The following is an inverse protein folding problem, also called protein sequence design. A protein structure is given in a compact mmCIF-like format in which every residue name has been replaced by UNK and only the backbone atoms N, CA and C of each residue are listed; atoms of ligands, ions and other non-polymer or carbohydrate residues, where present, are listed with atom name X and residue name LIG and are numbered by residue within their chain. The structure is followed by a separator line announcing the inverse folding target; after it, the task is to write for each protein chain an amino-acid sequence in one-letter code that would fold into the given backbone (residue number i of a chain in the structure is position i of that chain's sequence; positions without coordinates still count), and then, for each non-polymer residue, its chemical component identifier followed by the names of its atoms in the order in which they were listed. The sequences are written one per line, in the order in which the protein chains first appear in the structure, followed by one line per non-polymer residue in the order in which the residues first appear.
data_IF_876503137846
#
_entry.id   IF_876503137846
#
_cell.length_a   1.000
_cell.length_b   1.000
_cell.length_c   1.000
_cell.angle_alpha   90.00
_cell.angle_beta   90.00
_cell.angle_gamma   90.00
#
_symmetry.space_group_name_H-M   'P 1'
#
loop_
_entity.id
_entity.type
_entity.pdbx_description
1 polymer ?
#
# COMPACT_ATOMS: atom_id res chain seq x y z
N UNK A 1 8.93 -19.85 -4.77
CA UNK A 1 10.20 -21.13 -4.79
C UNK A 1 11.21 -20.36 -4.56
N UNK A 2 12.96 -20.43 -3.78
CA UNK A 2 13.58 -20.29 -3.75
C UNK A 2 14.69 -20.83 -4.61
N UNK A 3 15.36 -20.38 -5.70
CA UNK A 3 16.28 -21.78 -6.26
C UNK A 3 17.69 -20.85 -6.96
N UNK A 4 18.75 -21.77 -6.28
CA UNK A 4 19.82 -20.54 -6.75
C UNK A 4 20.08 -19.60 -6.13
N UNK A 5 19.25 -19.02 -5.34
CA UNK A 5 19.56 -17.33 -4.95
C UNK A 5 18.08 -16.73 -5.90
N UNK A 6 17.76 -17.21 -6.63
CA UNK A 6 16.89 -16.53 -7.39
C UNK A 6 15.47 -16.67 -6.31
N UNK A 7 14.47 -16.09 -6.53
CA UNK A 7 12.89 -15.71 -5.87
C UNK A 7 12.04 -15.44 -7.02
N UNK A 8 11.12 -17.15 -7.53
CA UNK A 8 10.69 -16.93 -8.47
C UNK A 8 9.14 -17.20 -8.18
N UNK A 9 8.27 -16.71 -8.27
CA UNK A 9 6.89 -15.98 -8.37
C UNK A 9 6.06 -16.05 -9.43
N UNK A 10 5.02 -17.01 -8.96
CA UNK A 10 4.03 -17.43 -10.65
C UNK A 10 2.75 -17.58 -9.83
N UNK A 11 2.01 -17.27 -11.37
CA UNK A 11 0.18 -17.40 -10.82
C UNK A 11 -0.64 -17.67 -11.97
N UNK A 12 -1.49 -18.33 -12.00
CA UNK A 12 -2.13 -19.19 -12.51
C UNK A 12 -3.40 -18.83 -11.95
N UNK A 13 -4.51 -17.94 -12.77
CA UNK A 13 -6.14 -18.05 -12.59
C UNK A 13 -6.65 -17.72 -14.07
N UNK A 14 -7.89 -18.32 -13.62
CA UNK A 14 -8.73 -18.36 -14.79
C UNK A 14 -9.22 -16.98 -14.92
N UNK A 15 -9.03 -16.42 -16.52
CA UNK A 15 -9.19 -15.07 -16.42
C UNK A 15 -10.29 -15.49 -18.24
N UNK A 16 -11.21 -14.12 -17.73
CA UNK A 16 -12.10 -14.28 -19.42
C UNK A 16 -12.54 -12.84 -19.51
N UNK A 17 -11.37 -12.59 -20.61
CA UNK A 17 -11.44 -11.01 -20.90
C UNK A 17 -11.92 -11.44 -22.55
N UNK A 18 -12.69 -9.72 -22.86
CA UNK A 18 -12.59 -10.05 -24.42
C UNK A 18 -12.07 -8.34 -24.89
N UNK A 19 -11.62 -8.13 -25.82
CA UNK A 19 -11.02 -6.81 -26.53
C UNK A 19 -12.22 -6.49 -27.86
N UNK A 20 -12.99 -7.46 -27.88
CA UNK A 20 -14.27 -6.83 -28.57
C UNK A 20 -15.19 -6.93 -28.21
N UNK A 21 -15.77 -6.08 -27.44
CA UNK A 21 -17.45 -6.41 -27.04
C UNK A 21 -18.38 -4.78 -27.52
N UNK A 22 -19.48 -4.88 -27.70
CA UNK A 22 -20.52 -3.54 -28.11
C UNK A 22 -19.65 -2.47 -26.69
N UNK A 23 -19.79 -3.21 -25.65
CA UNK A 23 -19.97 -2.30 -24.39
C UNK A 23 -18.28 -2.04 -23.97
N UNK A 24 -17.32 -3.03 -24.62
CA UNK A 24 -16.08 -2.18 -24.00
C UNK A 24 -15.74 -1.51 -24.77
N UNK A 25 -16.80 -0.93 -25.95
CA UNK A 25 -16.18 0.46 -26.86
C UNK A 25 -17.72 1.13 -26.88
N UNK A 26 -18.88 0.90 -25.40
CA UNK A 26 -19.38 2.19 -25.23
C UNK A 26 -19.12 3.08 -24.15
N UNK A 27 -17.84 2.63 -23.43
CA UNK A 27 -17.34 3.68 -22.30
C UNK A 27 -16.04 4.19 -23.11
N UNK A 28 -15.82 5.46 -23.43
CA UNK A 28 -14.72 6.30 -23.90
C UNK A 28 -13.19 5.87 -23.40
N UNK A 29 -13.34 5.52 -21.93
CA UNK A 29 -12.14 5.72 -21.43
C UNK A 29 -11.43 4.10 -21.19
N UNK A 30 -12.21 2.94 -21.77
CA UNK A 30 -11.80 1.69 -22.20
C UNK A 30 -11.29 1.40 -23.19
N UNK A 31 -11.87 1.69 -24.37
CA UNK A 31 -10.96 2.02 -25.81
C UNK A 31 -9.53 2.88 -25.65
N UNK A 32 -9.59 3.88 -24.85
CA UNK A 32 -8.07 4.95 -24.78
C UNK A 32 -7.34 4.07 -24.05
N UNK A 33 -7.99 3.53 -23.09
CA UNK A 33 -6.91 2.12 -22.52
C UNK A 33 -6.41 1.08 -23.21
N UNK A 34 -7.73 0.45 -24.23
CA UNK A 34 -7.08 -0.80 -25.06
C UNK A 34 -6.04 0.23 -26.13
N UNK A 35 -6.22 1.20 -26.53
CA UNK A 35 -5.13 2.11 -27.78
C UNK A 35 -3.90 2.14 -27.08
N UNK A 36 -4.18 2.61 -25.80
CA UNK A 36 -2.54 3.32 -24.75
C UNK A 36 -1.77 1.16 -24.94
N UNK A 37 -2.36 0.70 -24.84
CA UNK A 37 -2.04 -1.02 -24.57
C UNK A 37 -2.12 -1.45 -25.90
N UNK A 38 -1.93 -0.73 -27.37
CA UNK A 38 -1.94 -0.84 -28.81
C UNK A 38 -2.85 -2.28 -29.38
N UNK A 39 -3.86 -2.12 -28.54
CA UNK A 39 -5.11 -3.30 -29.50
C UNK A 39 -4.64 -4.45 -29.07
N UNK A 40 -4.37 -4.89 -27.93
CA UNK A 40 -4.08 -6.44 -27.82
C UNK A 40 -5.04 -7.49 -28.43
N UNK A 41 -4.51 -8.64 -28.58
CA UNK A 41 -5.39 -9.56 -28.32
C UNK A 41 -6.23 -9.76 -27.26
N UNK A 42 -7.50 -10.65 -27.04
CA UNK A 42 -7.98 -10.92 -25.56
C UNK A 42 -6.72 -12.06 -24.77
N UNK A 43 -6.08 -12.79 -25.22
CA UNK A 43 -4.85 -13.73 -25.11
C UNK A 43 -3.63 -12.98 -24.78
N UNK A 44 -3.09 -11.63 -25.40
CA UNK A 44 -2.20 -10.77 -24.82
C UNK A 44 -3.05 -9.92 -23.82
N UNK A 45 -4.23 -9.12 -23.38
CA UNK A 45 -4.83 -8.86 -22.79
C UNK A 45 -4.98 -9.38 -21.23
N UNK A 46 -5.04 -10.99 -21.58
CA UNK A 46 -4.88 -12.00 -20.11
C UNK A 46 -3.92 -11.84 -19.63
N UNK A 47 -2.98 -12.00 -20.33
CA UNK A 47 -1.17 -12.21 -20.00
C UNK A 47 -0.82 -11.10 -19.59
N UNK A 48 -1.23 -9.72 -19.94
CA UNK A 48 -1.00 -8.33 -19.28
C UNK A 48 -1.55 -8.24 -18.03
N UNK A 49 -2.64 -8.56 -17.46
CA UNK A 49 -3.11 -8.77 -16.79
C UNK A 49 -2.72 -9.54 -15.29
N UNK A 50 -2.56 -10.36 -15.83
CA UNK A 50 -1.91 -11.85 -15.40
C UNK A 50 -0.39 -11.28 -15.02
N UNK A 51 0.55 -10.49 -15.47
CA UNK A 51 1.49 -9.99 -15.41
C UNK A 51 1.49 -8.96 -14.23
N UNK A 52 0.26 -8.09 -14.05
CA UNK A 52 0.43 -7.07 -13.53
C UNK A 52 -0.50 -7.28 -12.10
N UNK A 53 -1.27 -8.55 -12.23
CA UNK A 53 -1.55 -9.16 -10.89
C UNK A 53 -0.38 -9.02 -10.31
N UNK A 54 0.22 -10.49 -10.76
CA UNK A 54 1.39 -11.29 -10.04
C UNK A 54 2.36 -9.89 -9.64
N UNK A 55 2.62 -9.08 -10.45
CA UNK A 55 3.75 -7.54 -9.78
C UNK A 55 3.17 -7.29 -8.71
N UNK A 56 1.72 -6.80 -8.47
CA UNK A 56 1.36 -5.47 -7.62
C UNK A 56 0.76 -6.96 -5.97
N UNK A 57 0.94 -8.64 -6.89
CA UNK A 57 0.93 -9.22 -5.10
C UNK A 57 2.41 -9.01 -4.72
N UNK A 58 3.85 -9.16 -5.69
CA UNK A 58 4.62 -9.03 -5.23
C UNK A 58 5.22 -7.78 -4.57
N UNK A 59 4.68 -7.00 -5.04
CA UNK A 59 4.72 -5.11 -4.53
C UNK A 59 4.23 -5.22 -3.13
N UNK A 60 3.23 -6.00 -3.28
CA UNK A 60 2.33 -5.66 -1.83
C UNK A 60 3.35 -7.05 -0.49
N UNK A 61 3.41 -8.00 -0.79
CA UNK A 61 4.61 -8.95 -0.06
C UNK A 61 5.86 -8.24 0.33
N UNK A 62 6.30 -7.86 -0.63
CA UNK A 62 7.19 -6.71 -0.49
C UNK A 62 7.29 -5.77 0.41
N UNK A 63 6.25 -5.22 0.65
CA UNK A 63 5.76 -3.84 1.27
C UNK A 63 6.27 -3.81 2.47
N UNK A 64 5.31 -5.15 2.85
CA UNK A 64 4.77 -5.61 4.22
C UNK A 64 5.88 -6.39 5.06
N UNK A 65 7.26 -6.83 4.21
CA UNK A 65 8.52 -7.23 4.77
C UNK A 65 9.17 -5.86 4.94
N UNK A 66 9.17 -5.01 4.21
CA UNK A 66 9.94 -3.63 4.22
C UNK A 66 9.71 -2.65 5.49
N UNK A 67 10.46 -2.11 6.37
CA UNK A 67 10.44 -1.29 7.19
C UNK A 67 9.36 -0.28 6.82
N UNK A 68 9.07 0.24 5.96
CA UNK A 68 8.64 1.53 5.05
C UNK A 68 7.15 1.35 5.48
N UNK A 69 6.26 0.75 5.52
CA UNK A 69 5.10 0.63 5.31
C UNK A 69 4.46 0.69 6.84
N UNK A 70 5.57 -0.08 7.57
CA UNK A 70 4.75 -0.20 8.78
C UNK A 70 5.25 0.90 9.64
N UNK A 71 6.56 1.65 9.58
CA UNK A 71 6.82 2.91 10.02
C UNK A 71 6.21 3.99 9.84
N UNK A 72 5.80 3.59 8.37
CA UNK A 72 4.59 5.12 7.83
C UNK A 72 3.53 5.10 8.43
N UNK A 73 2.71 3.67 8.77
CA UNK A 73 1.45 3.30 9.52
C UNK A 73 1.53 3.64 11.06
N UNK A 74 2.82 3.65 12.04
CA UNK A 74 2.71 3.96 13.06
C UNK A 74 3.00 5.23 13.12
N UNK A 75 3.31 5.65 12.07
CA UNK A 75 3.92 7.46 12.54
C UNK A 75 2.55 7.94 12.56
N UNK A 76 1.75 7.62 11.33
CA UNK A 76 0.08 7.79 11.15
C UNK A 76 -0.67 7.64 12.55
N UNK A 77 -0.45 6.18 13.05
CA UNK A 77 -1.26 5.67 14.57
C UNK A 77 -0.81 6.82 15.32
N UNK A 78 0.21 6.87 15.96
CA UNK A 78 0.37 7.91 16.70
C UNK A 78 -0.03 9.03 16.54
N UNK A 79 -0.11 9.81 15.03
CA UNK A 79 -0.98 11.15 14.65
C UNK A 79 -2.31 11.47 15.46
N UNK A 80 -2.69 10.11 14.96
CA UNK A 80 -4.16 9.57 15.19
C UNK A 80 -4.42 9.99 16.70
N UNK A 81 -3.64 9.18 17.20
CA UNK A 81 -3.88 9.48 18.98
C UNK A 81 -3.52 10.60 19.42
N UNK A 82 -2.54 11.50 18.97
CA UNK A 82 -2.13 12.89 19.63
C UNK A 82 -3.35 13.61 19.01
N UNK A 83 -3.90 13.53 17.73
CA UNK A 83 -4.80 14.47 18.08
C UNK A 83 -5.99 14.21 18.32
N UNK A 84 -6.65 12.91 18.86
CA UNK A 84 -7.59 12.79 19.58
C UNK A 84 -7.63 12.82 21.07
N UNK A 85 -6.61 13.36 21.89
CA UNK A 85 -5.90 13.78 22.90
C UNK A 85 -5.99 15.27 22.78
N UNK A 86 -6.21 15.65 21.71
CA UNK A 86 -5.96 17.23 21.16
C UNK A 86 -4.82 17.83 21.80
N UNK A 87 -3.39 17.42 21.05
CA UNK A 87 -1.82 17.76 21.27
C UNK A 87 -2.15 18.91 20.59
N UNK A 88 -1.16 19.90 21.09
CA UNK A 88 -0.56 20.69 20.30
C UNK A 88 0.76 20.60 19.23
N UNK A 89 1.19 21.78 18.62
CA UNK A 89 2.02 21.20 17.10
C UNK A 89 3.34 20.95 17.77
N UNK A 90 3.29 21.71 19.49
CA UNK A 90 5.06 21.39 20.00
C UNK A 90 4.82 20.30 20.75
N UNK A 91 4.06 20.13 21.36
CA UNK A 91 3.40 18.10 21.65
C UNK A 91 3.78 17.03 20.58
N UNK A 92 3.49 17.57 19.33
CA UNK A 92 3.46 16.59 18.21
C UNK A 92 4.33 16.66 17.86
N UNK A 93 5.27 17.39 17.61
CA UNK A 93 6.80 17.49 17.27
C UNK A 93 7.88 16.73 18.74
N UNK A 94 7.07 16.79 19.67
CA UNK A 94 8.48 16.12 20.52
C UNK A 94 8.10 14.69 21.30
N UNK A 95 6.90 14.39 21.06
CA UNK A 95 6.21 13.08 21.12
C UNK A 95 7.01 12.32 19.80
N UNK A 96 7.06 12.89 18.61
CA UNK A 96 6.70 11.93 16.82
C UNK A 96 7.97 11.85 17.12
N UNK A 97 9.22 12.55 17.88
CA UNK A 97 10.76 12.16 18.03
C UNK A 97 10.98 11.06 19.31
N UNK A 98 10.08 11.10 20.49
CA UNK A 98 9.82 10.13 21.46
C UNK A 98 9.72 8.21 20.96
N UNK A 99 8.70 8.46 20.07
CA UNK A 99 8.33 7.27 19.83
C UNK A 99 8.70 6.58 18.00
N UNK A 100 9.91 7.78 17.98
CA UNK A 100 11.21 6.73 16.62
C UNK A 100 11.36 5.41 17.07
N UNK A 101 11.64 5.01 18.34
CA UNK A 101 12.09 4.38 18.82
C UNK A 101 11.45 3.24 19.92
N UNK A 102 10.32 3.82 20.28
CA UNK A 102 9.46 3.40 21.47
C UNK A 102 8.51 2.92 20.68
N UNK A 103 7.99 1.95 21.47
CA UNK A 103 6.19 1.44 21.04
C UNK A 103 5.31 2.30 21.20
N UNK A 104 4.28 2.65 19.97
CA UNK A 104 3.70 3.06 20.17
C UNK A 104 2.58 2.58 20.63
N UNK A 105 1.92 2.60 21.91
CA UNK A 105 0.47 2.31 22.32
C UNK A 105 -0.14 3.57 22.91
N UNK A 106 -1.67 3.21 23.20
CA UNK A 106 -2.92 4.27 23.19
C UNK A 106 -2.23 5.19 24.54
N UNK A 107 -1.67 3.80 25.40
CA UNK A 107 -1.41 4.17 27.17
C UNK A 107 0.10 5.02 27.32
N UNK A 108 0.59 4.24 26.46
CA UNK A 108 2.37 4.72 26.13
C UNK A 108 2.11 6.42 25.85
N UNK A 109 1.37 6.55 24.60
CA UNK A 109 1.28 7.83 24.20
C UNK A 109 0.55 8.96 25.22
N UNK A 110 -0.66 8.11 25.93
CA UNK A 110 -1.52 9.12 26.90
C UNK A 110 -0.20 9.82 28.25
N UNK A 111 0.48 8.64 28.69
CA UNK A 111 1.43 8.79 29.62
C UNK A 111 2.56 9.76 29.00
N UNK A 112 2.95 9.44 28.05
CA UNK A 112 3.93 10.59 27.73
C UNK A 112 3.67 11.93 27.30
N UNK A 113 2.45 12.35 27.15
CA UNK A 113 1.67 13.69 26.71
C UNK A 113 1.49 14.22 28.49
N UNK A 114 1.02 13.47 29.25
CA UNK A 114 1.20 14.03 30.53
C UNK A 114 2.10 14.24 30.70
N UNK A 115 3.01 13.74 30.85
CA UNK A 115 4.76 13.86 31.52
C UNK A 115 5.02 15.06 30.94
N UNK A 116 4.99 15.27 29.17
CA UNK A 116 5.16 16.69 28.55
C UNK A 116 4.84 17.63 29.78
N UNK A 117 3.56 17.64 29.41
CA UNK A 117 2.63 18.99 30.12
C UNK A 117 2.66 19.06 31.12
N UNK A 118 3.05 18.24 32.39
CA UNK A 118 3.64 18.14 34.00
C UNK A 118 4.98 19.22 33.85
N UNK A 119 5.70 19.07 33.10
CA UNK A 119 7.23 19.72 33.06
C UNK A 119 6.42 21.02 33.03
#
# INVERSE_FOLDING_TARGET
QVEKGSFNFSLEIPLALGTVEELTSLHQLSKVALEILQKPTAEDLMKVVAVAGLAQNYATVKSFITTGIQQEHMKMHLMNILNQLNASGEEKASLVNHFKTNTVTHRAVEEALLNFRSK
#
